data_IF_483124206032
#
_entry.id   IF_483124206032
#
_cell.length_a   1.000
_cell.length_b   1.000
_cell.length_c   1.000
_cell.angle_alpha   90.00
_cell.angle_beta   90.00
_cell.angle_gamma   90.00
#
_symmetry.space_group_name_H-M   'P 1'
#
loop_
_entity.id
_entity.type
_entity.pdbx_description
1 polymer ?
#
# COMPACT_ATOMS: atom_id res chain seq x y z
N UNK A 1 3.57 -38.11 -1.69
CA UNK A 1 2.92 -37.46 -0.77
C UNK A 1 1.43 -36.40 -1.32
N UNK A 2 0.21 -37.21 -1.18
CA UNK A 2 -0.71 -36.83 -1.45
C UNK A 2 -1.48 -35.83 -0.59
N UNK A 3 -2.01 -34.46 -1.47
CA UNK A 3 -2.77 -33.45 -0.69
C UNK A 3 -4.34 -33.70 -0.66
N UNK A 4 -4.90 -34.35 0.95
CA UNK A 4 -6.38 -34.46 0.71
C UNK A 4 -7.04 -32.98 1.21
N UNK A 5 -7.55 -32.94 0.00
CA UNK A 5 -8.80 -31.43 -0.13
C UNK A 5 -10.50 -31.51 0.02
N UNK A 6 -10.20 -32.83 0.63
CA UNK A 6 -12.15 -32.96 1.27
C UNK A 6 -12.15 -32.62 2.70
N UNK A 7 -11.12 -31.65 2.84
CA UNK A 7 -11.53 -30.91 4.55
C UNK A 7 -11.69 -29.61 4.02
N UNK A 8 -11.64 -29.25 2.29
CA UNK A 8 -11.55 -27.58 1.92
C UNK A 8 -12.84 -27.05 2.12
N UNK A 9 -13.41 -25.88 2.87
CA UNK A 9 -14.68 -25.89 2.06
C UNK A 9 -14.92 -25.33 0.63
N UNK A 10 -16.19 -25.32 0.19
CA UNK A 10 -16.07 -24.69 -1.03
C UNK A 10 -15.74 -23.33 -1.00
N UNK A 11 -15.26 -23.23 -2.40
CA UNK A 11 -14.74 -22.07 -3.19
C UNK A 11 -15.74 -20.93 -2.94
N UNK A 12 -15.42 -19.97 -1.94
CA UNK A 12 -16.34 -18.45 -1.61
C UNK A 12 -16.27 -17.68 -2.88
N UNK A 13 -17.48 -17.17 -2.88
CA UNK A 13 -18.21 -16.24 -4.48
C UNK A 13 -17.15 -15.86 -4.58
N UNK A 14 -17.23 -15.26 -5.98
CA UNK A 14 -16.20 -14.49 -6.16
C UNK A 14 -16.10 -13.13 -5.84
N UNK A 15 -14.95 -13.00 -5.43
CA UNK A 15 -14.07 -11.92 -4.82
C UNK A 15 -14.87 -10.59 -5.65
N UNK A 16 -16.06 -9.71 -6.31
CA UNK A 16 -16.07 -8.91 -7.29
C UNK A 16 -17.33 -8.03 -7.35
N UNK A 17 -18.45 -8.63 -6.10
CA UNK A 17 -19.11 -7.38 -6.13
C UNK A 17 -18.39 -5.85 -5.70
N UNK A 18 -19.35 -5.06 -5.45
CA UNK A 18 -18.86 -3.69 -4.85
C UNK A 18 -19.63 -3.87 -3.59
N UNK A 19 -19.46 -3.54 -2.54
CA UNK A 19 -20.22 -2.99 -1.20
C UNK A 19 -20.85 -1.35 -1.98
N UNK A 20 -22.46 -1.36 -2.03
CA UNK A 20 -23.07 -0.50 -1.85
C UNK A 20 -22.17 0.77 -1.60
N UNK A 21 -22.52 2.12 -2.63
CA UNK A 21 -22.29 3.19 -2.00
C UNK A 21 -22.94 3.77 -0.76
N UNK A 22 -22.14 4.46 -0.16
CA UNK A 22 -22.81 4.76 1.25
C UNK A 22 -22.86 3.77 2.39
N UNK A 23 -22.74 2.44 2.16
CA UNK A 23 -22.90 1.52 3.30
C UNK A 23 -22.30 2.05 4.38
N UNK A 24 -23.39 1.91 5.33
CA UNK A 24 -22.63 1.71 6.56
C UNK A 24 -22.27 0.53 7.18
N UNK A 25 -20.65 0.46 7.84
CA UNK A 25 -20.28 -0.77 8.58
C UNK A 25 -19.47 -0.67 9.78
N UNK A 26 -19.33 -1.52 10.68
CA UNK A 26 -18.54 -1.90 11.53
C UNK A 26 -17.39 -2.52 10.84
N UNK A 27 -16.20 -1.82 10.59
CA UNK A 27 -14.79 -2.29 10.08
C UNK A 27 -14.08 -2.30 10.77
N UNK A 28 -13.47 -3.79 10.67
CA UNK A 28 -11.69 -4.01 10.99
C UNK A 28 -10.48 -3.51 10.32
N UNK A 29 -9.65 -3.23 11.08
CA UNK A 29 -8.75 -2.93 9.78
C UNK A 29 -7.77 -3.97 10.10
N UNK A 30 -6.90 -4.48 9.32
CA UNK A 30 -5.66 -4.90 8.98
C UNK A 30 -4.32 -4.30 8.26
N UNK A 31 -3.31 -4.18 8.87
CA UNK A 31 -2.25 -3.58 8.20
C UNK A 31 -1.55 -5.02 7.83
N UNK A 32 -1.22 -4.62 5.91
CA UNK A 32 -0.41 -5.52 5.25
C UNK A 32 1.13 -5.09 5.77
N UNK A 33 1.64 -6.25 5.84
CA UNK A 33 3.47 -5.96 5.30
C UNK A 33 3.82 -5.97 4.04
N UNK A 34 4.27 -4.74 3.90
CA UNK A 34 4.61 -3.93 3.12
C UNK A 34 6.25 -4.13 2.32
N UNK A 35 7.45 -4.70 3.59
CA UNK A 35 8.75 -4.86 3.18
C UNK A 35 9.71 -3.84 3.51
N UNK A 36 9.11 -2.84 3.70
CA UNK A 36 9.25 -1.31 4.16
C UNK A 36 9.19 -0.73 5.82
N UNK A 37 10.96 0.00 6.42
CA UNK A 37 10.71 0.22 7.44
C UNK A 37 9.94 1.43 7.79
N UNK A 38 8.75 1.50 9.05
CA UNK A 38 8.69 2.65 9.18
C UNK A 38 9.31 3.44 10.41
N UNK A 39 8.55 4.51 11.11
CA UNK A 39 9.81 5.70 12.12
C UNK A 39 10.21 4.89 13.13
N UNK A 40 9.06 3.72 13.71
CA UNK A 40 9.70 3.37 14.80
C UNK A 40 9.98 1.63 14.72
N UNK A 41 10.48 0.96 15.45
CA UNK A 41 11.08 -0.06 15.55
C UNK A 41 9.75 -1.14 15.18
N UNK A 42 8.88 -0.89 15.96
CA UNK A 42 7.33 -1.24 15.85
C UNK A 42 6.86 -1.73 14.70
N UNK A 43 7.30 -0.24 13.39
CA UNK A 43 6.57 -0.74 12.36
C UNK A 43 7.84 -1.08 11.07
N UNK A 44 8.72 -1.75 11.88
CA UNK A 44 9.63 -2.64 10.78
C UNK A 44 9.09 -3.23 9.86
N UNK A 45 9.15 -3.45 8.89
CA UNK A 45 8.71 -3.82 7.44
C UNK A 45 7.14 -3.92 7.08
N UNK A 46 6.65 -2.94 8.01
CA UNK A 46 5.58 -2.62 7.61
C UNK A 46 4.80 -1.94 6.76
N UNK A 47 5.55 -0.99 6.37
CA UNK A 47 5.44 -0.23 5.07
C UNK A 47 5.36 -0.61 4.06
N UNK A 48 4.78 -0.20 2.93
CA UNK A 48 4.92 -0.42 1.05
C UNK A 48 5.61 0.72 0.64
N UNK A 49 6.50 0.72 -0.18
CA UNK A 49 7.57 1.63 -1.04
C UNK A 49 6.12 1.80 -2.23
N UNK A 50 5.85 3.17 -2.88
CA UNK A 50 5.27 3.63 -4.37
C UNK A 50 6.15 2.91 -5.00
N UNK A 51 5.60 2.76 -6.22
CA UNK A 51 6.72 2.08 -7.57
C UNK A 51 7.06 3.81 -8.11
N UNK A 52 6.66 4.74 -8.03
CA UNK A 52 6.68 5.53 -8.79
C UNK A 52 6.67 7.35 -8.20
N UNK A 53 7.07 6.86 -6.61
CA UNK A 53 7.56 8.13 -5.85
C UNK A 53 8.02 7.75 -4.53
N UNK A 54 8.81 8.71 -3.99
CA UNK A 54 9.42 8.23 -2.80
C UNK A 54 8.28 8.42 -1.65
N UNK A 55 6.89 8.21 -2.03
CA UNK A 55 6.08 8.14 -0.83
C UNK A 55 6.04 6.51 -0.46
N UNK A 56 6.28 6.00 0.98
CA UNK A 56 5.80 5.10 1.64
C UNK A 56 4.46 5.26 1.69
N UNK A 57 3.94 3.94 2.55
CA UNK A 57 1.90 3.83 2.55
C UNK A 57 1.74 2.74 3.31
N UNK A 58 0.71 3.00 4.22
CA UNK A 58 0.38 2.10 5.45
C UNK A 58 -0.67 1.12 4.22
N UNK A 59 0.04 0.22 3.94
CA UNK A 59 -1.48 -1.01 2.93
C UNK A 59 -2.15 -1.86 4.00
N UNK A 60 -3.89 -0.68 3.81
CA UNK A 60 -4.33 -1.75 5.29
C UNK A 60 -5.77 -2.54 4.24
N UNK A 61 -6.12 -3.34 4.65
CA UNK A 61 -7.26 -4.29 4.55
C UNK A 61 -7.98 -3.68 5.41
N UNK A 62 -9.59 -3.99 4.94
CA UNK A 62 -10.97 -3.15 5.51
C UNK A 62 -11.78 -4.60 5.63
N UNK A 63 -11.76 -5.09 6.48
CA UNK A 63 -13.05 -6.28 6.86
C UNK A 63 -14.40 -5.62 7.08
N UNK A 64 -15.07 -5.67 6.58
CA UNK A 64 -17.05 -5.85 7.19
C UNK A 64 -17.55 -6.68 8.40
N UNK A 65 -17.35 -6.61 10.17
CA UNK A 65 -17.96 -7.64 10.59
C UNK A 65 -19.15 -8.22 10.68
N UNK A 66 -20.42 -7.18 10.61
CA UNK A 66 -21.52 -7.43 10.68
C UNK A 66 -22.57 -6.56 9.56
N UNK A 67 -23.80 -7.44 9.71
CA UNK A 67 -24.69 -6.41 8.82
C UNK A 67 -24.49 -7.48 7.48
N UNK A 68 -25.08 -7.07 6.68
CA UNK A 68 -25.86 -7.58 5.48
C UNK A 68 -24.42 -7.92 4.36
N UNK A 69 -23.00 -7.22 4.74
CA UNK A 69 -21.95 -7.21 3.87
C UNK A 69 -21.03 -7.90 4.74
N UNK A 70 -21.58 -8.60 6.31
CA UNK A 70 -20.22 -9.07 6.91
C UNK A 70 -19.09 -10.07 5.60
N UNK A 71 -18.04 -10.10 6.46
CA UNK A 71 -16.80 -10.66 5.67
C UNK A 71 -16.47 -10.31 4.08
N UNK A 72 -17.29 -9.27 3.54
CA UNK A 72 -16.44 -8.82 2.82
C UNK A 72 -14.99 -7.71 2.96
N UNK A 73 -14.49 -7.82 2.05
CA UNK A 73 -12.89 -6.89 2.20
C UNK A 73 -13.10 -5.73 1.32
N UNK A 74 -12.08 -4.44 1.50
CA UNK A 74 -11.59 -3.85 0.79
C UNK A 74 -10.10 -3.71 1.33
N UNK A 75 -9.60 -2.95 0.34
CA UNK A 75 -8.34 -2.40 0.50
C UNK A 75 -7.91 -1.00 0.39
N UNK A 76 -7.57 -0.23 1.13
CA UNK A 76 -6.96 1.25 0.75
C UNK A 76 -5.86 1.46 1.48
N UNK A 77 -4.84 1.95 0.55
CA UNK A 77 -3.05 2.23 1.06
C UNK A 77 -3.20 3.84 1.52
N UNK A 78 -2.33 4.01 2.84
CA UNK A 78 -2.57 5.65 3.39
C UNK A 78 -1.07 5.91 3.14
N UNK A 79 -0.58 6.79 2.99
CA UNK A 79 0.62 7.79 2.80
C UNK A 79 0.84 8.41 3.90
N UNK A 80 2.54 7.47 4.51
CA UNK A 80 2.34 8.05 5.83
C UNK A 80 4.10 8.85 5.91
N UNK A 81 4.74 9.02 4.62
CA UNK A 81 5.70 9.59 4.19
C UNK A 81 6.27 9.93 2.89
N UNK A 82 6.79 11.08 2.79
CA UNK A 82 7.47 11.22 1.05
C UNK A 82 6.12 11.53 0.21
N UNK A 83 6.02 11.98 -1.15
CA UNK A 83 5.37 11.91 -1.74
C UNK A 83 5.19 13.83 -2.12
N UNK A 84 3.88 14.09 -2.53
CA UNK A 84 3.65 15.75 -2.46
C UNK A 84 3.88 16.01 -0.78
N UNK A 85 4.82 17.28 -0.52
CA UNK A 85 4.97 18.14 0.15
C UNK A 85 4.42 19.31 0.22
N UNK A 86 4.17 20.41 1.51
CA UNK A 86 3.14 21.49 1.76
C UNK A 86 5.06 22.63 1.07
N UNK A 87 4.70 23.81 1.58
CA UNK A 87 5.81 25.02 1.72
C UNK A 87 6.83 24.44 2.90
N UNK A 88 6.15 24.44 3.56
CA UNK A 88 6.73 23.34 5.24
C UNK A 88 7.70 22.36 5.06
N UNK A 89 7.42 21.62 3.81
CA UNK A 89 8.58 20.29 3.75
C UNK A 89 7.33 19.23 4.42
N UNK A 90 6.38 18.95 4.74
CA UNK A 90 5.32 18.35 5.31
C UNK A 90 4.70 17.15 3.97
N UNK A 91 4.84 16.22 4.26
CA UNK A 91 3.97 15.42 3.37
C UNK A 91 2.53 15.61 3.41
N UNK A 92 1.38 15.67 2.58
CA UNK A 92 0.40 16.22 2.51
C UNK A 92 -0.57 15.22 2.30
N UNK A 93 0.22 14.37 1.75
CA UNK A 93 -0.63 12.56 1.84
C UNK A 93 -0.35 12.14 3.49
N UNK A 94 0.45 12.66 4.25
CA UNK A 94 0.52 12.28 5.68
C UNK A 94 -0.22 12.93 6.50
N UNK A 95 -0.44 14.38 6.27
CA UNK A 95 -1.78 14.96 6.89
C UNK A 95 -3.18 14.49 6.86
N UNK A 96 -3.59 13.85 5.27
CA UNK A 96 -4.59 13.33 5.59
C UNK A 96 -4.76 11.90 6.28
N UNK A 97 -3.72 11.35 6.31
CA UNK A 97 -3.75 9.80 6.50
C UNK A 97 -4.22 10.10 8.20
N UNK A 98 -3.10 10.74 8.97
CA UNK A 98 -2.75 11.53 10.10
C UNK A 98 -4.46 11.28 10.56
N UNK A 99 -5.54 12.46 10.17
CA UNK A 99 -6.72 12.64 10.20
C UNK A 99 -7.56 11.49 10.28
N UNK A 100 -7.25 10.82 9.00
CA UNK A 100 -7.90 9.36 9.32
C UNK A 100 -7.71 8.69 10.48
N UNK A 101 -6.50 8.42 10.66
CA UNK A 101 -6.51 7.50 11.60
C UNK A 101 -6.66 8.19 13.17
N UNK A 102 -6.76 8.93 13.93
CA UNK A 102 -7.11 9.96 14.79
C UNK A 102 -8.34 9.72 14.65
N UNK A 103 -9.16 9.84 13.32
CA UNK A 103 -10.45 9.19 13.51
C UNK A 103 -11.04 7.63 13.45
N UNK A 104 -10.19 7.05 13.47
CA UNK A 104 -10.50 5.56 13.41
C UNK A 104 -10.39 5.11 15.35
N UNK A 105 -9.25 5.67 15.64
CA UNK A 105 -9.19 5.97 16.95
C UNK A 105 -10.37 6.57 17.82
N UNK A 106 -10.74 7.41 17.86
CA UNK A 106 -12.01 8.44 18.47
C UNK A 106 -12.67 7.69 18.35
N UNK A 107 -13.06 6.70 16.69
CA UNK A 107 -14.28 5.69 16.75
C UNK A 107 -14.55 5.10 17.33
N UNK A 108 -13.08 4.13 17.54
CA UNK A 108 -12.93 2.56 18.25
C UNK A 108 -13.36 2.76 19.80
N UNK A 109 -12.68 3.92 20.12
CA UNK A 109 -12.48 4.03 21.60
C UNK A 109 -13.51 4.85 22.64
N UNK A 110 -14.58 5.52 21.61
CA UNK A 110 -15.73 6.71 21.64
C UNK A 110 -15.10 7.94 22.25
N UNK A 111 -14.12 8.49 21.25
CA UNK A 111 -13.42 9.84 22.21
C UNK A 111 -15.09 10.74 21.51
N UNK A 112 -14.78 11.79 22.02
CA UNK A 112 -15.50 12.93 21.55
C UNK A 112 -14.16 13.96 20.07
N UNK A 113 -14.53 13.69 19.28
CA UNK A 113 -13.15 14.35 18.14
C UNK A 113 -13.05 15.86 18.55
N UNK A 114 -13.48 16.70 19.68
CA UNK A 114 -13.58 18.02 19.88
C UNK A 114 -12.77 17.72 21.44
N UNK A 115 -12.54 16.75 22.27
CA UNK A 115 -11.86 16.72 23.33
C UNK A 115 -10.72 16.71 23.39
N UNK A 116 -9.73 17.90 23.82
CA UNK A 116 -8.24 17.98 23.86
C UNK A 116 -7.94 17.84 24.95
N UNK A 117 -8.55 17.44 25.98
CA UNK A 117 -8.00 16.94 27.32
C UNK A 117 -6.78 16.30 27.15
N UNK A 118 -5.64 15.82 28.30
CA UNK A 118 -4.45 15.66 28.31
C UNK A 118 -4.50 14.13 28.06
N UNK A 119 -6.19 13.48 28.77
CA UNK A 119 -6.37 12.06 28.38
C UNK A 119 -6.84 11.59 27.53
N UNK A 120 -7.59 12.52 26.28
CA UNK A 120 -8.32 12.17 24.84
C UNK A 120 -7.17 12.37 24.46
N UNK A 121 -5.55 13.22 24.49
CA UNK A 121 -4.83 13.31 23.67
C UNK A 121 -3.80 11.97 24.04
N UNK A 122 -3.92 11.41 25.59
CA UNK A 122 -3.10 10.39 25.23
C UNK A 122 -3.33 9.53 24.82
N UNK A 123 -4.92 8.72 24.53
CA UNK A 123 -5.17 7.79 23.72
C UNK A 123 -4.99 7.62 22.50
N UNK A 124 -4.71 8.98 21.71
CA UNK A 124 -4.17 9.33 20.04
C UNK A 124 -2.99 8.95 19.91
N UNK A 125 -2.32 8.81 20.91
CA UNK A 125 -0.31 8.63 20.85
C UNK A 125 -0.50 7.17 20.83
N UNK A 126 0.16 7.08 19.81
CA UNK A 126 -0.08 5.28 19.26
C UNK A 126 1.48 5.26 19.19
N UNK A 127 2.51 3.77 20.01
CA UNK A 127 3.41 3.57 20.02
C UNK A 127 4.39 3.31 18.76
N UNK A 128 3.31 3.32 17.40
CA UNK A 128 3.39 2.84 16.17
C UNK A 128 2.80 2.61 15.69
N UNK A 129 2.63 3.38 14.37
CA UNK A 129 1.29 2.08 13.23
C UNK A 129 0.91 0.47 13.17
N UNK A 130 1.82 0.02 13.64
CA UNK A 130 1.30 -1.03 13.62
C UNK A 130 0.10 -1.69 14.87
N UNK A 131 0.25 -0.69 15.89
CA UNK A 131 -1.35 -0.23 16.67
C UNK A 131 -2.61 -0.14 16.20
N UNK A 132 -2.60 -0.19 14.94
CA UNK A 132 -3.83 0.65 14.35
C UNK A 132 -4.31 -1.14 13.89
N UNK A 133 -3.09 -2.27 13.67
CA UNK A 133 -3.47 -3.05 13.49
C UNK A 133 -4.96 -4.03 14.04
N UNK A 134 -5.69 -4.55 14.18
CA UNK A 134 -7.47 -4.90 14.24
C UNK A 134 -8.32 -4.06 14.88
N UNK A 135 -7.75 -2.79 14.63
CA UNK A 135 -8.94 -1.60 15.44
C UNK A 135 -10.21 -1.86 14.44
N UNK A 136 -11.07 -1.60 15.55
CA UNK A 136 -12.53 -1.95 15.11
C UNK A 136 -13.35 -0.55 15.13
N UNK A 137 -13.62 0.01 14.07
CA UNK A 137 -14.22 1.24 14.38
C UNK A 137 -15.65 1.15 13.07
N UNK A 138 -16.31 2.59 13.66
CA UNK A 138 -17.59 2.69 12.17
C UNK A 138 -16.92 3.24 11.01
N UNK A 139 -17.51 2.63 10.02
CA UNK A 139 -17.37 3.76 8.85
C UNK A 139 -18.39 3.66 7.23
N UNK A 140 -18.34 5.01 6.59
CA UNK A 140 -19.20 5.09 5.55
C UNK A 140 -18.15 4.40 4.47
N UNK A 141 -18.54 3.56 3.73
CA UNK A 141 -17.88 2.99 2.51
C UNK A 141 -18.41 3.40 1.02
N UNK A 142 -17.48 3.89 0.41
CA UNK A 142 -17.90 4.40 -1.21
C UNK A 142 -17.60 3.78 -2.24
N UNK A 143 -18.22 3.64 -3.22
CA UNK A 143 -17.32 3.49 -4.65
C UNK A 143 -16.57 4.47 -5.37
N UNK A 144 -15.64 4.02 -5.02
CA UNK A 144 -14.56 4.97 -5.94
C UNK A 144 -14.30 4.43 -7.32
N UNK A 145 -14.67 6.01 -8.54
CA UNK A 145 -14.54 5.22 -9.72
C UNK A 145 -13.19 5.35 -10.27
N UNK A 146 -13.25 4.35 -10.94
CA UNK A 146 -11.13 4.27 -11.45
C UNK A 146 -10.89 5.52 -12.56
N UNK A 147 -9.86 6.05 -12.22
CA UNK A 147 -9.49 7.06 -13.10
C UNK A 147 -8.98 6.77 -14.40
N UNK A 148 -8.98 5.51 -14.73
CA UNK A 148 -8.83 4.31 -15.73
C UNK A 148 -9.57 3.38 -16.32
N UNK A 149 -10.49 3.84 -17.55
CA UNK A 149 -11.26 2.67 -17.74
C UNK A 149 -10.86 1.39 -17.73
N UNK A 150 -9.55 0.86 -17.97
CA UNK A 150 -9.16 0.10 -17.91
C UNK A 150 -8.87 -0.78 -16.24
N UNK A 151 -9.10 -0.26 -15.38
CA UNK A 151 -9.56 -0.90 -13.82
C UNK A 151 -10.81 -0.64 -13.64
N UNK A 152 -11.13 -1.35 -12.79
CA UNK A 152 -12.55 -1.54 -12.27
C UNK A 152 -12.50 -0.39 -10.79
N UNK A 153 -13.97 -0.22 -10.68
CA UNK A 153 -14.07 0.93 -9.96
C UNK A 153 -13.52 -0.19 -8.29
N UNK A 154 -13.39 0.82 -7.09
CA UNK A 154 -12.97 -0.02 -6.19
C UNK A 154 -13.58 0.51 -4.50
N UNK A 155 -14.23 0.02 -3.95
CA UNK A 155 -14.57 0.01 -2.18
C UNK A 155 -13.22 1.29 -1.61
N UNK A 156 -13.54 2.12 -1.07
CA UNK A 156 -12.60 2.96 -0.05
C UNK A 156 -13.84 3.45 1.07
N UNK A 157 -12.89 3.84 2.15
CA UNK A 157 -13.27 4.53 3.12
C UNK A 157 -14.05 5.96 2.56
N UNK A 158 -15.21 6.68 2.40
CA UNK A 158 -15.90 7.64 2.54
C UNK A 158 -15.34 8.69 3.28
N UNK A 159 -15.77 8.30 4.51
CA UNK A 159 -15.76 9.18 6.33
C UNK A 159 -15.47 7.81 7.35
N UNK A 160 -15.02 8.15 8.43
CA UNK A 160 -15.00 7.16 9.70
C UNK A 160 -16.19 8.12 10.13
N UNK A 161 -17.19 6.85 10.51
CA UNK A 161 -18.28 7.42 11.55
C UNK A 161 -17.56 7.74 12.62
N UNK A 162 -18.06 9.17 13.78
CA UNK A 162 -17.33 9.70 14.83
C UNK A 162 -18.36 9.57 16.12
N UNK A 163 -18.03 9.52 16.96
CA UNK A 163 -19.01 9.19 18.07
C UNK A 163 -20.06 10.07 18.61
N UNK A 164 -19.87 11.09 18.12
CA UNK A 164 -21.09 12.57 18.25
C UNK A 164 -21.88 12.48 16.48
N UNK A 165 -21.55 11.85 15.50
CA UNK A 165 -22.14 11.15 15.04
C UNK A 165 -23.70 10.59 14.91
N UNK A 166 -24.63 10.25 14.33
CA UNK A 166 -26.02 9.77 14.97
C UNK A 166 -26.12 7.90 14.70
N UNK A 167 -25.60 8.10 13.37
CA UNK A 167 -24.89 6.64 12.53
C UNK A 167 -24.06 5.59 13.89
N UNK A 168 -22.88 6.25 14.83
CA UNK A 168 -21.74 5.76 15.06
C UNK A 168 -22.44 4.80 15.94
N UNK A 169 -23.34 5.23 16.97
CA UNK A 169 -23.83 3.92 18.28
C UNK A 169 -24.68 2.61 17.48
N UNK A 170 -25.54 2.39 16.52
CA UNK A 170 -26.06 1.67 16.09
C UNK A 170 -24.95 1.13 14.86
N UNK A 171 -23.78 1.62 14.06
CA UNK A 171 -23.23 0.89 13.80
C UNK A 171 -22.03 0.21 14.79
N UNK A 172 -22.07 0.64 16.08
CA UNK A 172 -21.16 -0.36 16.67
C UNK A 172 -21.67 -1.07 17.26
N UNK A 173 -23.07 -0.92 17.99
CA UNK A 173 -23.57 -2.26 18.06
C UNK A 173 -24.17 -3.30 17.21
N UNK A 174 -23.85 -3.09 16.08
CA UNK A 174 -24.02 -3.99 15.00
C UNK A 174 -25.47 -4.36 13.87
N UNK A 175 -25.98 -2.77 14.00
CA UNK A 175 -27.50 -2.91 13.89
C UNK A 175 -26.84 -2.17 12.37
N UNK A 176 -27.95 -2.65 11.33
CA UNK A 176 -28.14 -2.19 10.22
C UNK A 176 -28.79 -0.58 9.90
N UNK A 177 -27.73 -0.25 9.16
CA UNK A 177 -28.07 1.48 9.35
C UNK A 177 -28.28 2.14 7.74
N UNK A 178 -29.36 2.51 6.99
CA UNK A 178 -29.41 2.98 6.03
C UNK A 178 -28.24 2.99 5.30
N UNK A 179 -27.65 3.24 4.15
CA UNK A 179 -26.88 3.31 3.46
C UNK A 179 -27.59 5.20 3.22
N UNK A 180 -26.05 5.72 3.04
CA UNK A 180 -26.34 6.97 2.75
C UNK A 180 -25.47 7.35 1.07
N UNK A 181 -25.62 7.20 -0.02
CA UNK A 181 -24.63 7.39 -1.12
C UNK A 181 -23.22 8.63 -1.05
N UNK A 182 -22.63 7.79 -1.54
CA UNK A 182 -21.77 9.50 -1.89
C UNK A 182 -21.46 10.38 -3.25
N UNK A 183 -21.67 9.40 -3.79
CA UNK A 183 -21.43 9.95 -5.10
C UNK A 183 -20.20 10.64 -5.96
N UNK A 184 -19.16 9.80 -5.34
CA UNK A 184 -17.79 10.28 -5.64
C UNK A 184 -17.26 10.31 -7.40
N UNK A 185 -16.76 11.80 -7.45
CA UNK A 185 -16.66 11.83 -8.74
C UNK A 185 -15.31 11.21 -9.39
N UNK A 186 -14.78 10.92 -10.60
CA UNK A 186 -13.68 10.24 -11.19
C UNK A 186 -12.87 11.07 -10.84
N UNK A 187 -12.14 10.41 -10.05
CA UNK A 187 -10.38 11.55 -9.74
C UNK A 187 -9.67 11.53 -10.74
N UNK A 188 -9.41 12.12 -11.36
CA UNK A 188 -8.71 13.09 -12.26
C UNK A 188 -7.06 12.04 -12.26
N UNK A 189 -6.88 11.50 -13.73
CA UNK A 189 -5.40 10.81 -13.18
C UNK A 189 -4.39 11.98 -12.93
N UNK A 190 -3.37 11.49 -12.40
CA UNK A 190 -2.45 12.25 -12.02
C UNK A 190 -1.68 12.50 -13.14
N UNK A 191 -0.84 14.07 -13.64
CA UNK A 191 -0.73 14.25 -14.68
C UNK A 191 0.42 13.89 -15.31
N UNK A 192 0.20 13.48 -16.57
CA UNK A 192 1.75 12.87 -17.39
C UNK A 192 2.74 14.05 -17.21
N UNK A 193 3.96 13.51 -17.03
CA UNK A 193 5.30 13.83 -17.03
C UNK A 193 5.40 15.56 -17.58
N UNK A 194 6.15 16.57 -17.77
CA UNK A 194 5.62 17.31 -18.56
C UNK A 194 6.44 17.14 -19.93
N UNK A 195 6.15 17.72 -20.95
CA UNK A 195 6.20 17.87 -22.56
C UNK A 195 7.34 17.35 -22.30
N UNK A 196 8.30 17.00 -23.01
CA UNK A 196 9.74 16.47 -22.89
C UNK A 196 10.60 15.46 -22.21
N UNK A 197 9.52 14.42 -21.58
CA UNK A 197 10.38 13.60 -20.86
C UNK A 197 10.04 12.38 -21.74
N UNK A 198 11.17 11.89 -22.39
CA UNK A 198 11.00 9.84 -23.25
C UNK A 198 11.43 9.41 -21.99
N UNK A 199 10.61 8.42 -21.70
CA UNK A 199 11.06 7.62 -21.07
C UNK A 199 11.32 6.09 -21.84
N UNK A 200 12.09 5.44 -21.93
CA UNK A 200 13.07 4.09 -22.40
C UNK A 200 11.65 3.38 -22.82
N UNK A 201 11.30 2.90 -24.08
CA UNK A 201 10.64 1.86 -24.34
C UNK A 201 11.01 0.46 -23.91
N UNK A 202 10.63 -0.02 -23.22
CA UNK A 202 10.88 -1.31 -22.93
C UNK A 202 10.27 -2.49 -24.11
N UNK A 203 11.35 -3.24 -24.59
CA UNK A 203 11.98 -4.01 -25.88
C UNK A 203 11.13 -5.14 -24.85
N UNK A 204 9.87 -6.05 -24.69
CA UNK A 204 9.46 -7.22 -25.23
C UNK A 204 7.93 -7.33 -25.55
N UNK A 205 8.11 -7.75 -26.82
CA UNK A 205 7.02 -8.16 -27.40
C UNK A 205 7.38 -7.77 -29.46
N UNK A 206 8.17 -8.02 -29.83
CA UNK A 206 8.43 -8.47 -31.48
C UNK A 206 8.63 -9.31 -31.70
N UNK A 207 7.51 -10.25 -32.22
CA UNK A 207 7.59 -11.54 -32.50
C UNK A 207 8.09 -11.97 -34.14
N UNK A 208 8.87 -12.15 -34.41
CA UNK A 208 9.82 -12.62 -35.60
C UNK A 208 8.44 -13.01 -36.73
N UNK A 209 7.91 -12.13 -37.42
CA UNK A 209 7.09 -12.59 -38.94
C UNK A 209 8.12 -13.02 -39.43
N UNK A 210 8.00 -14.47 -39.84
CA UNK A 210 8.45 -15.45 -41.17
C UNK A 210 8.20 -14.70 -41.87
N UNK A 211 9.63 -14.38 -43.31
CA UNK A 211 8.94 -13.88 -44.64
C UNK A 211 8.10 -14.98 -45.53
N UNK A 212 7.35 -14.88 -46.42
CA UNK A 212 6.91 -15.72 -47.23
C UNK A 212 7.60 -15.16 -49.10
N UNK A 213 8.22 -16.73 -49.36
CA UNK A 213 8.86 -16.77 -50.97
C UNK A 213 8.11 -16.51 -51.85
N UNK A 214 9.11 -16.40 -52.88
CA UNK A 214 9.04 -16.34 -54.92
C UNK A 214 8.77 -15.03 -55.24
N UNK A 215 9.29 -14.77 -56.69
CA UNK A 215 10.33 -15.19 -57.16
C UNK A 215 11.83 -14.72 -58.00
N UNK A 216 12.59 -14.20 -58.40
CA UNK A 216 13.73 -13.98 -58.81
C UNK A 216 13.56 -13.78 -60.57
N UNK A 217 14.60 -12.35 -60.59
CA UNK A 217 15.15 -11.80 -61.78
C UNK A 217 16.01 -11.00 -61.62
N UNK A 218 17.31 -11.84 -61.55
CA UNK A 218 18.51 -10.88 -62.73
C UNK A 218 19.28 -10.01 -61.80
N UNK A 219 20.25 -10.29 -61.23
CA UNK A 219 21.56 -9.19 -61.57
C UNK A 219 22.79 -10.00 -60.10
N UNK A 220 24.37 -9.87 -60.66
CA UNK A 220 25.31 -10.78 -60.54
C UNK A 220 25.99 -10.24 -59.52
N UNK A 221 26.38 -11.05 -58.54
CA UNK A 221 27.93 -11.25 -57.65
C UNK A 221 28.52 -9.79 -57.49
N UNK A 222 29.60 -9.89 -56.43
CA UNK A 222 30.20 -10.51 -55.76
C UNK A 222 30.19 -10.59 -53.98
N UNK A 223 30.84 -11.46 -53.34
CA UNK A 223 31.17 -11.89 -51.90
C UNK A 223 33.06 -11.58 -52.07
N UNK A 224 33.75 -11.84 -51.19
CA UNK A 224 33.38 -11.99 -49.69
C UNK A 224 34.48 -10.62 -49.19
N UNK A 225 34.44 -10.69 -47.39
CA UNK A 225 35.28 -10.83 -46.76
C UNK A 225 35.37 -10.48 -45.13
N UNK A 226 35.37 -11.49 -44.59
CA UNK A 226 35.57 -11.05 -42.95
C UNK A 226 36.68 -10.64 -42.53
N UNK A 227 37.23 -10.02 -41.20
CA UNK A 227 38.11 -9.90 -40.69
C UNK A 227 37.99 -10.61 -39.18
N UNK A 228 38.72 -11.38 -38.37
CA UNK A 228 39.08 -12.00 -37.23
C UNK A 228 38.56 -11.78 -36.19
N UNK A 229 37.59 -12.56 -35.27
CA UNK A 229 37.83 -12.34 -33.77
C UNK A 229 39.12 -11.94 -32.79
N UNK A 230 39.08 -11.10 -32.37
CA UNK A 230 40.41 -10.45 -30.72
C UNK A 230 39.68 -10.94 -29.08
N UNK A 231 40.45 -11.81 -28.31
CA UNK A 231 40.23 -11.83 -27.37
C UNK A 231 40.67 -11.33 -26.43
N UNK A 232 40.42 -10.42 -25.28
CA UNK A 232 41.04 -9.92 -24.33
C UNK A 232 42.05 -10.48 -23.51
N UNK A 233 43.12 -9.18 -22.77
CA UNK A 233 44.14 -10.21 -22.41
C UNK A 233 43.27 -9.99 -20.75
N UNK A 234 44.31 -11.11 -19.88
CA UNK A 234 43.66 -10.76 -18.21
C UNK A 234 45.21 -9.78 -18.05
N UNK A 235 44.33 -9.28 -16.40
CA UNK A 235 45.44 -8.35 -15.98
C UNK A 235 45.11 -8.92 -14.63
N UNK A 236 46.17 -8.28 -13.70
CA UNK A 236 46.91 -8.75 -12.72
C UNK A 236 45.89 -7.96 -11.54
N UNK A 237 46.00 -8.74 -10.35
CA UNK A 237 45.85 -8.24 -8.87
C UNK A 237 47.06 -7.53 -8.37
N UNK A 238 46.61 -6.35 -7.63
CA UNK A 238 47.75 -5.74 -6.76
C UNK A 238 47.20 -6.25 -4.98
N UNK A 239 48.60 -6.58 -4.15
CA UNK A 239 48.27 -7.09 -3.07
C UNK A 239 48.12 -6.21 -1.72
N UNK A 240 47.52 -7.13 -0.70
CA UNK A 240 47.18 -6.60 0.58
C UNK A 240 47.75 -5.85 1.53
N UNK A 241 46.97 -5.22 2.46
CA UNK A 241 47.48 -4.58 3.38
C UNK A 241 47.11 -5.10 4.77
N UNK A 242 47.99 -4.62 6.05
CA UNK A 242 47.82 -5.55 6.84
C UNK A 242 46.84 -4.96 7.65
N UNK A 243 46.04 -5.48 8.59
CA UNK A 243 44.81 -5.36 9.66
C UNK A 243 45.23 -4.65 11.30
N UNK A 244 44.79 -3.68 11.35
CA UNK A 244 45.17 -2.69 12.93
C UNK A 244 44.31 -3.54 14.13
N UNK A 245 44.77 -3.81 15.29
CA UNK A 245 44.08 -4.73 16.35
C UNK A 245 43.14 -4.08 17.14
N UNK A 246 41.89 -4.93 17.44
CA UNK A 246 40.71 -4.65 18.08
C UNK A 246 41.12 -4.25 19.97
N UNK A 247 40.17 -2.86 20.57
CA UNK A 247 40.74 -2.77 21.65
C UNK A 247 39.31 -2.47 22.35
N UNK A 248 39.03 -3.11 23.31
CA UNK A 248 37.92 -2.57 24.59
C UNK A 248 36.59 -3.70 24.32
N UNK A 249 35.99 -4.36 25.34
CA UNK A 249 35.14 -4.86 25.95
C UNK A 249 34.03 -3.95 26.29
N UNK A 250 32.65 -4.56 26.85
CA UNK A 250 31.32 -3.65 26.46
C UNK A 250 31.33 -3.42 28.33
N UNK A 251 30.70 -1.79 27.48
CA UNK A 251 30.11 -1.40 29.51
C UNK A 251 28.40 -1.80 29.31
N UNK A 252 28.64 -2.81 30.71
CA UNK A 252 27.27 -2.77 31.38
C UNK A 252 26.25 -1.69 32.08
N UNK A 253 25.26 -1.90 31.65
CA UNK A 253 23.95 -0.36 32.19
C UNK A 253 22.51 -0.69 31.94
N UNK A 254 22.35 -1.58 32.04
CA UNK A 254 20.47 -1.73 31.94
C UNK A 254 19.87 -1.30 33.30
N UNK A 255 19.08 -0.67 33.89
CA UNK A 255 18.61 -0.31 35.18
C UNK A 255 17.51 -1.23 35.40
N UNK A 256 17.54 -1.96 36.41
CA UNK A 256 16.73 -2.92 36.74
C UNK A 256 15.08 -2.45 37.43
N UNK A 257 14.45 -2.62 36.71
CA UNK A 257 12.57 -2.87 37.44
C UNK A 257 12.23 -3.65 36.25
N UNK A 258 12.27 -4.50 35.50
CA UNK A 258 11.49 -5.78 34.65
C UNK A 258 11.79 -6.49 36.46
N UNK A 259 10.76 -6.73 37.11
CA UNK A 259 9.89 -8.06 38.14
C UNK A 259 9.18 -7.25 39.03
N UNK A 260 7.90 -7.54 38.22
CA UNK A 260 6.94 -6.88 38.96
C UNK A 260 5.47 -7.31 38.60
#
# INVERSE_FOLDING_TARGET
MSYDLNDAQPQMAPIGELIPDGTFAKVRLTVRPGGVDGATQMDAKLLKASQSSDAKMLDCEFTILEGPHARRKFWQSFTVAGGKVDEKGQSIGWKISKSTFRAMVDSALGLDPRDESPDAKAKRVLPGLKHLDGIVFAARIMVEPASNPQYRDQNRIANVVLPDEPQHAAIMRGETVPPEPVNAPPRKAASAPAPGWQAPTPAWGAQPQAPAAAPAWGAQAPAPQQPPAQQPPAAQQPAAAPPSPPSGAPATGMPAWLNG
#
